data_IF_991103036699
#
_entry.id   IF_991103036699
#
_cell.length_a   1.000
_cell.length_b   1.000
_cell.length_c   1.000
_cell.angle_alpha   90.00
_cell.angle_beta   90.00
_cell.angle_gamma   90.00
#
_symmetry.space_group_name_H-M   'P 1'
#
loop_
_entity.id
_entity.type
_entity.pdbx_description
1 polymer ?
#
# COMPACT_ATOMS: atom_id res chain seq x y z
N UNK A 1 22.91 13.87 2.20
CA UNK A 1 23.07 12.95 1.40
C UNK A 1 21.67 12.15 1.83
N UNK A 2 20.59 12.08 1.28
CA UNK A 2 19.40 11.09 1.02
C UNK A 2 19.65 9.65 1.16
N UNK A 3 19.74 9.06 1.70
CA UNK A 3 19.89 7.67 1.99
C UNK A 3 19.28 6.82 0.92
N UNK A 4 20.02 6.06 0.07
CA UNK A 4 19.81 5.68 -1.06
C UNK A 4 18.60 4.12 -0.75
N UNK A 5 17.69 4.28 0.25
CA UNK A 5 16.76 3.82 0.41
C UNK A 5 15.47 4.04 0.97
N UNK A 6 15.71 5.80 1.63
CA UNK A 6 14.72 6.72 1.71
C UNK A 6 13.15 6.35 1.11
N UNK A 7 13.33 6.31 -0.32
CA UNK A 7 12.08 6.58 -1.22
C UNK A 7 11.32 5.09 -0.77
N UNK A 8 11.93 3.99 -0.77
CA UNK A 8 11.54 2.76 -0.46
C UNK A 8 11.37 2.40 1.18
N UNK A 9 11.44 3.31 2.17
CA UNK A 9 11.73 3.13 3.26
C UNK A 9 9.71 3.29 3.45
N UNK A 10 9.26 4.31 3.07
CA UNK A 10 7.72 4.62 3.42
C UNK A 10 6.92 3.38 2.29
N UNK A 11 7.28 2.86 1.36
CA UNK A 11 6.49 1.80 0.52
C UNK A 11 6.62 0.49 1.33
N UNK A 12 7.49 0.13 2.04
CA UNK A 12 7.87 -0.86 3.17
C UNK A 12 7.05 -0.79 4.27
N UNK A 13 6.91 0.61 4.66
CA UNK A 13 6.24 0.90 6.21
C UNK A 13 4.56 0.80 5.71
N UNK A 14 4.13 1.45 4.30
CA UNK A 14 3.16 1.40 3.54
C UNK A 14 2.55 0.26 3.30
N UNK A 15 3.18 -1.02 3.04
CA UNK A 15 3.15 -2.49 3.33
C UNK A 15 2.89 -3.11 4.33
N UNK A 16 3.83 -2.61 5.12
CA UNK A 16 3.18 -3.39 6.70
C UNK A 16 2.35 -2.97 7.07
N UNK A 17 1.99 -2.08 7.25
CA UNK A 17 0.52 -1.41 7.63
C UNK A 17 -0.71 -1.63 6.72
N UNK A 18 -0.84 -2.16 5.54
CA UNK A 18 -1.56 -3.00 4.97
C UNK A 18 -1.85 -4.32 5.40
N UNK A 19 -0.81 -5.13 5.50
CA UNK A 19 -0.65 -6.52 6.05
C UNK A 19 -1.15 -6.54 7.30
N UNK A 20 -0.79 -5.46 8.23
CA UNK A 20 -1.68 -5.47 9.52
C UNK A 20 -2.73 -5.46 10.01
N UNK A 21 -3.47 -4.06 8.59
CA UNK A 21 -4.71 -3.88 8.81
C UNK A 21 -5.54 -5.29 8.03
N UNK A 22 -5.24 -5.92 7.14
CA UNK A 22 -6.10 -6.77 6.91
C UNK A 22 -5.44 -8.41 6.30
N UNK A 23 -4.72 -8.33 7.19
CA UNK A 23 -3.68 -9.68 7.26
C UNK A 23 -4.44 -10.66 8.01
N UNK A 24 -4.56 -10.14 9.16
CA UNK A 24 -5.59 -10.52 10.22
C UNK A 24 -6.85 -11.41 9.90
N UNK A 25 -7.41 -10.57 8.82
CA UNK A 25 -8.72 -11.27 8.60
C UNK A 25 -8.90 -12.44 7.16
N UNK A 26 -7.57 -12.26 6.88
CA UNK A 26 -7.00 -13.49 6.07
C UNK A 26 -6.63 -14.62 6.48
N UNK A 27 -6.17 -14.47 7.89
CA UNK A 27 -5.52 -15.51 8.48
C UNK A 27 -6.78 -16.34 9.13
N UNK A 28 -7.34 -15.69 9.90
CA UNK A 28 -8.95 -15.70 10.76
C UNK A 28 -9.37 -16.74 9.96
N UNK A 29 -9.79 -16.47 8.58
CA UNK A 29 -11.16 -17.13 7.29
C UNK A 29 -10.44 -18.48 7.14
N UNK A 30 -8.82 -17.78 6.80
CA UNK A 30 -8.13 -19.44 6.43
C UNK A 30 -8.32 -20.36 7.63
N UNK A 31 -8.03 -19.88 9.09
CA UNK A 31 -8.69 -20.89 9.74
C UNK A 31 -9.37 -21.34 10.29
N UNK A 32 -10.45 -20.55 10.20
CA UNK A 32 -11.99 -21.12 10.27
C UNK A 32 -12.36 -21.83 9.16
N UNK A 33 -11.67 -22.00 8.09
CA UNK A 33 -11.67 -22.65 6.14
C UNK A 33 -12.94 -22.20 6.08
N UNK A 34 -13.61 -21.30 6.23
CA UNK A 34 -14.59 -20.58 5.44
C UNK A 34 -14.02 -19.82 3.99
N UNK A 35 -14.42 -20.72 3.21
CA UNK A 35 -14.06 -19.96 1.89
C UNK A 35 -14.49 -18.78 1.35
N UNK A 36 -15.81 -18.06 1.79
CA UNK A 36 -16.58 -16.86 1.17
C UNK A 36 -16.09 -15.71 2.09
N UNK A 37 -15.46 -15.94 2.99
CA UNK A 37 -14.99 -15.16 4.12
C UNK A 37 -13.47 -15.26 4.15
N UNK A 38 -12.88 -15.58 3.24
CA UNK A 38 -11.55 -16.13 2.97
C UNK A 38 -11.13 -15.01 1.93
N UNK A 39 -11.98 -15.47 0.82
CA UNK A 39 -12.45 -14.73 -0.63
C UNK A 39 -12.70 -13.21 -0.50
N UNK A 40 -14.05 -12.69 0.20
CA UNK A 40 -13.94 -10.91 0.77
C UNK A 40 -12.53 -10.89 1.28
N UNK A 41 -11.52 -11.07 1.90
CA UNK A 41 -10.81 -10.91 3.17
C UNK A 41 -9.70 -10.60 1.81
N UNK A 42 -9.28 -11.40 0.92
CA UNK A 42 -8.63 -11.74 -0.17
C UNK A 42 -7.90 -10.50 -1.19
N UNK A 43 -9.81 -10.39 -1.16
CA UNK A 43 -10.60 -8.82 -2.43
C UNK A 43 -10.14 -7.77 -1.76
N UNK A 44 -10.56 -7.77 -0.26
CA UNK A 44 -10.14 -6.34 -0.09
C UNK A 44 -8.84 -6.24 0.26
N UNK A 45 -7.95 -7.38 0.99
CA UNK A 45 -6.46 -6.83 0.83
C UNK A 45 -5.66 -6.45 -0.51
N UNK A 46 -6.66 -6.92 -1.75
CA UNK A 46 -5.79 -6.93 -2.89
C UNK A 46 -6.21 -5.42 -3.08
N UNK A 47 -7.42 -4.71 -3.14
CA UNK A 47 -7.96 -3.64 -3.54
C UNK A 47 -6.99 -2.47 -2.68
N UNK A 48 -6.98 -2.79 -1.48
CA UNK A 48 -5.89 -1.83 -0.67
C UNK A 48 -4.88 -1.74 -1.12
N UNK A 49 -4.04 -2.73 -1.67
CA UNK A 49 -2.87 -2.74 -2.42
C UNK A 49 -2.59 -1.87 -3.80
N UNK A 50 -3.71 -2.11 -4.59
CA UNK A 50 -4.11 -1.57 -5.43
C UNK A 50 -4.15 0.33 -5.38
N UNK A 51 -5.41 0.64 -4.34
CA UNK A 51 -5.07 1.94 -3.61
C UNK A 51 -3.77 2.34 -3.42
N UNK A 52 -3.07 1.51 -2.38
CA UNK A 52 -1.67 2.46 -1.87
C UNK A 52 -0.76 2.77 -3.22
N UNK A 53 -0.75 1.91 -4.48
CA UNK A 53 0.01 2.09 -5.86
C UNK A 53 -0.48 3.29 -6.44
N UNK A 54 -2.12 3.23 -6.54
CA UNK A 54 -2.68 4.57 -7.02
C UNK A 54 -2.10 5.42 -6.20
N UNK A 55 -2.38 5.78 -5.08
CA UNK A 55 -1.82 7.23 -4.01
C UNK A 55 -0.45 7.49 -4.13
N UNK A 56 0.38 6.05 -4.29
CA UNK A 56 1.79 6.89 -5.04
C UNK A 56 1.89 6.69 -6.10
N UNK A 57 1.02 7.02 -6.73
CA UNK A 57 1.72 7.34 -8.14
C UNK A 57 0.83 8.91 -8.33
N UNK A 58 -0.13 9.15 -7.23
CA UNK A 58 -0.20 10.49 -7.38
C UNK A 58 0.53 11.45 -6.68
N UNK A 59 0.92 10.54 -5.44
CA UNK A 59 1.79 11.65 -4.65
C UNK A 59 3.24 11.66 -5.43
N UNK A 60 4.06 11.02 -6.01
CA UNK A 60 5.17 11.27 -7.26
C UNK A 60 4.54 12.03 -7.96
N UNK A 61 3.49 12.26 -8.84
CA UNK A 61 3.19 13.64 -9.82
C UNK A 61 3.00 14.94 -9.02
N UNK A 62 2.60 14.94 -8.10
CA UNK A 62 2.41 15.93 -7.19
C UNK A 62 3.63 16.73 -6.94
N UNK A 63 4.32 15.89 -6.38
CA UNK A 63 6.07 16.04 -5.94
C UNK A 63 6.67 16.55 -7.16
N UNK A 64 6.58 15.35 -8.79
CA UNK A 64 7.24 16.23 -9.86
C UNK A 64 6.78 17.72 -10.35
N UNK A 65 5.66 18.13 -10.25
CA UNK A 65 5.09 19.57 -10.65
C UNK A 65 5.69 20.48 -9.77
N UNK A 66 5.91 20.15 -8.03
CA UNK A 66 6.46 21.12 -7.60
C UNK A 66 7.93 21.81 -7.62
N UNK A 67 8.76 20.76 -8.00
CA UNK A 67 10.54 20.83 -8.73
C UNK A 67 10.01 21.34 -10.18
N UNK A 68 9.13 21.70 -10.82
CA UNK A 68 9.20 22.20 -12.15
C UNK A 68 8.82 24.02 -12.12
N UNK A 69 7.83 23.60 -11.01
CA UNK A 69 7.86 25.07 -10.71
C UNK A 69 8.71 26.27 -9.93
N UNK A 70 9.38 25.76 -9.06
CA UNK A 70 10.45 26.37 -8.78
C UNK A 70 11.87 26.67 -9.65
N UNK A 71 11.74 26.28 -10.82
CA UNK A 71 12.56 26.11 -11.96
C UNK A 71 12.16 27.36 -13.09
N UNK A 72 11.07 28.13 -13.15
CA UNK A 72 10.82 29.23 -13.85
C UNK A 72 10.79 30.64 -13.21
#
# INVERSE_FOLDING_TARGET
MPRPFEPYADALRTARDIVRERGVAVAEAAVQADPRAYDEACNALVLRIAQAIVDAGEAATMHGRGRDHEAA
#
